data_IF_314003636150
#
_entry.id   IF_314003636150
#
_cell.length_a   1.000
_cell.length_b   1.000
_cell.length_c   1.000
_cell.angle_alpha   90.00
_cell.angle_beta   90.00
_cell.angle_gamma   90.00
#
_symmetry.space_group_name_H-M   'P 1'
#
loop_
_entity.id
_entity.type
_entity.pdbx_description
1 polymer ?
#
# COMPACT_ATOMS: atom_id res chain seq x y z
N UNK A 1 -8.81 27.55 15.80
CA UNK A 1 -9.71 27.07 15.42
C UNK A 1 -9.95 25.43 15.59
N UNK A 2 -10.85 24.72 16.45
CA UNK A 2 -10.96 23.59 16.80
C UNK A 2 -11.57 22.29 15.72
N UNK A 3 -10.86 21.50 14.99
CA UNK A 3 -11.54 20.92 13.81
C UNK A 3 -11.57 19.74 14.52
N UNK A 4 -12.77 20.06 14.97
CA UNK A 4 -13.74 18.76 15.88
C UNK A 4 -14.78 18.11 14.60
N UNK A 5 -14.94 16.48 14.73
CA UNK A 5 -15.97 15.82 14.12
C UNK A 5 -16.87 14.48 14.99
N UNK A 6 -17.69 14.48 14.48
CA UNK A 6 -18.37 13.29 15.54
C UNK A 6 -18.62 12.10 13.90
N UNK A 7 -17.96 11.09 14.29
CA UNK A 7 -18.42 9.87 13.26
C UNK A 7 -18.75 9.08 14.69
N UNK A 8 -19.33 7.51 14.15
CA UNK A 8 -20.21 6.79 14.86
C UNK A 8 -19.21 6.09 15.51
N UNK A 9 -18.10 6.23 15.91
CA UNK A 9 -17.10 5.86 16.97
C UNK A 9 -17.23 6.65 18.34
N UNK A 10 -17.36 7.73 18.12
CA UNK A 10 -17.28 8.85 19.03
C UNK A 10 -16.53 10.83 18.27
N UNK A 11 -16.16 11.22 19.15
CA UNK A 11 -16.02 12.76 18.27
C UNK A 11 -14.12 12.71 18.35
N UNK A 12 -13.89 13.06 17.41
CA UNK A 12 -12.23 13.18 16.87
C UNK A 12 -11.96 14.87 16.87
N UNK A 13 -10.49 15.20 17.72
CA UNK A 13 -10.09 16.54 16.98
C UNK A 13 -8.69 16.09 15.90
N UNK A 14 -9.19 16.88 14.76
CA UNK A 14 -7.79 16.76 13.87
C UNK A 14 -6.83 18.51 13.89
N UNK A 15 -6.38 18.32 13.05
CA UNK A 15 -4.83 19.64 13.10
C UNK A 15 -4.84 20.13 11.41
N UNK A 16 -4.69 21.54 11.49
CA UNK A 16 -4.32 21.83 9.97
C UNK A 16 -3.17 21.43 9.75
N UNK A 17 -2.79 21.19 8.07
CA UNK A 17 -1.31 21.26 7.47
C UNK A 17 -0.63 21.91 6.95
N UNK A 18 0.45 22.26 6.53
CA UNK A 18 0.84 22.57 5.87
C UNK A 18 0.65 22.82 4.21
N UNK A 19 -0.53 22.17 4.03
CA UNK A 19 -1.47 22.64 2.90
C UNK A 19 -2.54 22.72 2.80
N UNK A 20 -2.86 24.39 2.09
CA UNK A 20 -3.84 24.82 2.40
C UNK A 20 -5.12 24.68 2.23
N UNK A 21 -5.85 24.56 3.06
CA UNK A 21 -7.78 23.86 3.00
C UNK A 21 -7.71 22.53 3.00
N UNK A 22 -6.51 21.80 3.43
CA UNK A 22 -6.11 20.17 4.09
C UNK A 22 -6.46 20.19 5.55
N UNK A 23 -6.99 19.16 6.30
CA UNK A 23 -6.99 19.06 7.51
C UNK A 23 -7.39 17.93 7.66
N UNK A 24 -6.11 17.51 8.90
CA UNK A 24 -5.22 15.92 8.78
C UNK A 24 -6.10 15.27 10.45
N UNK A 25 -6.62 13.79 10.38
CA UNK A 25 -6.84 13.41 10.99
C UNK A 25 -6.01 12.17 11.15
N UNK A 26 -4.75 12.10 12.14
CA UNK A 26 -4.06 11.82 12.19
C UNK A 26 -3.91 10.33 13.47
N UNK A 27 -3.47 9.21 13.35
CA UNK A 27 -2.91 8.36 14.00
C UNK A 27 -4.57 7.61 14.77
N UNK A 28 -5.47 7.77 13.57
CA UNK A 28 -6.84 7.38 14.34
C UNK A 28 -6.79 5.53 14.65
N UNK A 29 -6.97 5.15 15.77
CA UNK A 29 -7.06 3.64 15.77
C UNK A 29 -8.50 2.88 15.63
N UNK A 30 -7.71 2.12 14.04
CA UNK A 30 -9.09 1.51 13.41
C UNK A 30 -9.38 -0.02 14.34
N UNK A 31 -8.38 -0.25 14.49
CA UNK A 31 -8.27 -1.33 15.47
C UNK A 31 -7.43 -2.01 16.51
N UNK A 32 -7.23 -3.21 17.26
CA UNK A 32 -6.95 -3.72 17.89
C UNK A 32 -6.72 -5.40 17.64
N UNK A 33 -5.16 -5.85 18.26
CA UNK A 33 -5.32 -7.16 17.79
C UNK A 33 -3.79 -7.62 19.04
N UNK A 34 -4.22 -8.78 19.25
CA UNK A 34 -3.13 -9.30 20.10
C UNK A 34 -1.88 -10.14 18.88
N UNK A 35 -0.80 -10.29 19.62
CA UNK A 35 -0.10 -11.33 18.69
C UNK A 35 -0.10 -12.35 18.11
N UNK A 36 -0.51 -12.49 16.76
CA UNK A 36 -1.01 -13.82 15.92
C UNK A 36 -2.31 -13.76 15.92
N UNK A 37 -3.25 -13.18 16.66
CA UNK A 37 -4.55 -12.89 16.47
C UNK A 37 -4.82 -11.95 15.39
N UNK A 38 -6.15 -12.07 14.78
CA UNK A 38 -7.23 -11.70 14.04
C UNK A 38 -7.10 -9.82 14.51
N UNK A 39 -7.42 -9.01 13.79
CA UNK A 39 -8.00 -7.53 14.23
C UNK A 39 -9.37 -7.46 14.76
N UNK A 40 -9.95 -6.42 15.33
CA UNK A 40 -11.35 -6.59 15.90
C UNK A 40 -11.38 -4.69 15.88
N UNK A 41 -12.01 -4.50 15.32
CA UNK A 41 -13.00 -3.13 14.29
C UNK A 41 -12.69 -2.33 15.88
N UNK A 42 -12.31 -1.20 15.97
CA UNK A 42 -12.59 -0.11 16.88
C UNK A 42 -14.01 0.69 16.60
N UNK A 43 -14.81 0.48 17.56
CA UNK A 43 -15.95 1.13 17.23
C UNK A 43 -16.65 2.03 17.97
N UNK A 44 -15.95 2.31 19.05
CA UNK A 44 -16.45 3.05 20.15
C UNK A 44 -14.96 4.01 21.10
N UNK A 45 -14.90 4.56 20.85
CA UNK A 45 -14.27 5.65 22.75
C UNK A 45 -15.09 6.63 23.20
N UNK A 46 -14.20 6.97 24.38
CA UNK A 46 -14.40 7.63 25.29
C UNK A 46 -14.29 9.35 24.83
N UNK A 47 -14.75 10.47 25.26
CA UNK A 47 -14.28 11.79 25.03
C UNK A 47 -14.37 11.83 23.34
N UNK A 48 -12.98 13.45 23.73
CA UNK A 48 -12.73 13.49 22.45
C UNK A 48 -11.58 12.99 21.92
N UNK A 49 -11.22 11.94 20.94
CA UNK A 49 -10.07 11.30 20.64
C UNK A 49 -9.09 12.14 20.04
N UNK A 50 -7.93 12.31 20.31
CA UNK A 50 -6.84 13.22 19.95
C UNK A 50 -6.35 12.95 18.05
N UNK A 51 -6.49 13.03 17.40
CA UNK A 51 -6.10 12.69 16.19
C UNK A 51 -4.89 13.53 15.65
N UNK A 52 -4.89 14.25 16.16
CA UNK A 52 -3.26 15.52 15.95
C UNK A 52 -2.00 14.93 15.49
N UNK A 53 -1.83 13.54 16.05
CA UNK A 53 -0.34 13.12 16.11
C UNK A 53 -0.41 12.19 15.09
N UNK A 54 1.05 11.18 14.33
CA UNK A 54 0.72 10.15 13.92
C UNK A 54 0.64 8.83 14.93
N UNK A 55 0.39 7.57 14.66
CA UNK A 55 0.20 7.11 15.07
C UNK A 55 1.49 5.80 15.14
N UNK A 56 1.84 4.69 16.20
CA UNK A 56 3.06 4.12 15.96
C UNK A 56 3.30 3.02 14.38
N UNK A 57 4.30 3.40 14.04
CA UNK A 57 4.30 2.68 12.87
C UNK A 57 4.58 0.75 13.35
N UNK A 58 4.16 -0.37 12.58
CA UNK A 58 4.16 -1.55 12.74
C UNK A 58 5.94 -1.73 13.18
N UNK A 59 6.21 -2.78 13.96
CA UNK A 59 7.57 -3.28 14.00
C UNK A 59 8.34 -3.45 12.92
N UNK A 60 9.48 -3.24 12.07
CA UNK A 60 10.25 -3.85 10.92
C UNK A 60 11.60 -4.02 11.34
N UNK A 61 12.17 -4.40 10.57
CA UNK A 61 13.98 -4.27 10.61
C UNK A 61 14.11 -3.14 11.43
N UNK A 62 13.88 -2.29 10.61
CA UNK A 62 14.66 -0.27 10.91
C UNK A 62 14.07 0.02 11.53
N UNK A 63 13.17 -0.63 13.02
CA UNK A 63 12.94 -0.08 14.41
C UNK A 63 14.29 -0.92 15.32
N UNK A 64 15.15 -1.77 14.80
CA UNK A 64 16.35 -2.06 15.66
C UNK A 64 17.40 -1.40 14.84
N UNK A 65 17.46 -0.89 14.32
CA UNK A 65 19.13 0.01 14.05
C UNK A 65 19.12 1.10 13.06
N UNK A 66 19.84 1.95 13.28
CA UNK A 66 20.30 3.29 12.89
C UNK A 66 20.03 3.08 10.87
N UNK A 67 19.69 3.32 10.15
CA UNK A 67 19.32 3.28 8.67
C UNK A 67 20.84 4.02 8.29
N UNK A 68 21.05 5.49 8.79
CA UNK A 68 22.29 6.18 8.27
C UNK A 68 23.36 5.36 8.47
N UNK A 69 23.01 4.10 9.46
CA UNK A 69 24.76 3.45 9.37
C UNK A 69 24.59 2.31 8.15
N UNK A 70 23.65 2.05 7.85
CA UNK A 70 23.25 0.91 6.96
C UNK A 70 23.81 1.41 5.58
N UNK A 71 24.90 1.06 4.82
CA UNK A 71 25.13 1.66 3.33
C UNK A 71 24.10 1.33 2.69
N UNK A 72 23.69 0.10 2.33
CA UNK A 72 22.52 -0.57 1.50
C UNK A 72 21.07 -0.63 1.85
N UNK A 73 20.95 0.52 3.12
CA UNK A 73 19.41 1.09 2.99
C UNK A 73 19.60 3.01 2.90
N UNK A 74 20.67 3.15 2.59
CA UNK A 74 21.09 4.89 2.22
C UNK A 74 19.74 5.77 1.68
N UNK A 75 19.86 4.70 0.55
CA UNK A 75 19.20 5.06 -0.39
C UNK A 75 17.69 5.54 -0.13
N UNK A 76 16.83 4.69 -0.12
CA UNK A 76 15.64 4.80 0.64
C UNK A 76 15.07 5.63 1.84
N UNK A 77 16.12 5.76 2.99
CA UNK A 77 16.12 6.37 3.66
C UNK A 77 16.60 7.90 3.60
N UNK A 78 16.96 8.62 2.52
CA UNK A 78 17.74 9.72 2.46
C UNK A 78 16.21 9.83 1.37
N UNK A 79 15.42 9.13 0.60
CA UNK A 79 14.07 9.56 -0.59
C UNK A 79 12.81 9.63 0.53
N UNK A 80 12.78 8.68 1.57
CA UNK A 80 11.36 8.72 2.11
C UNK A 80 11.35 9.04 4.19
N UNK A 81 12.53 9.23 4.61
CA UNK A 81 12.82 8.91 5.59
C UNK A 81 13.60 10.13 6.61
N UNK A 82 14.84 10.43 5.78
CA UNK A 82 15.49 11.27 6.83
C UNK A 82 15.18 12.64 6.65
N UNK A 83 15.19 13.04 8.19
CA UNK A 83 14.72 14.17 8.81
C UNK A 83 12.94 14.48 9.67
N UNK A 84 12.70 12.66 9.33
CA UNK A 84 11.59 12.42 10.32
C UNK A 84 11.63 11.40 11.46
N UNK A 85 10.63 11.32 12.15
CA UNK A 85 11.14 10.16 13.60
C UNK A 85 9.90 9.33 13.24
N UNK A 86 9.71 7.86 13.70
CA UNK A 86 8.93 7.15 13.66
C UNK A 86 9.23 6.44 15.03
N UNK A 87 7.87 6.71 15.63
CA UNK A 87 7.54 5.30 16.89
C UNK A 87 7.13 4.13 15.91
N UNK A 88 7.47 3.00 16.91
CA UNK A 88 7.70 1.98 16.57
C UNK A 88 6.99 0.68 17.99
N UNK A 89 6.07 0.17 17.71
CA UNK A 89 5.12 -0.72 18.24
C UNK A 89 4.20 -2.18 17.61
N UNK A 90 4.05 -2.96 18.58
CA UNK A 90 2.95 -4.01 18.13
C UNK A 90 1.51 -3.45 17.78
N UNK A 91 1.27 -2.32 19.01
CA UNK A 91 0.08 -1.45 18.60
C UNK A 91 0.31 -0.37 17.52
N UNK A 92 -0.19 -0.77 16.21
CA UNK A 92 0.38 0.02 15.13
C UNK A 92 -1.12 0.41 14.56
N UNK A 93 -2.11 -0.25 14.34
CA UNK A 93 -3.22 -0.13 13.71
C UNK A 93 -3.74 0.98 13.67
N UNK A 94 -2.74 2.05 13.30
CA UNK A 94 -3.69 3.44 13.71
C UNK A 94 -3.91 3.29 11.18
N UNK A 95 -4.98 4.58 11.16
CA UNK A 95 -4.68 5.33 10.00
C UNK A 95 -4.99 6.64 10.05
N UNK A 96 -4.75 7.40 8.74
CA UNK A 96 -4.77 9.19 8.88
C UNK A 96 -6.06 9.60 7.53
N UNK A 97 -6.70 9.89 7.93
CA UNK A 97 -7.30 10.97 6.96
C UNK A 97 -6.98 12.00 6.63
N UNK A 98 -7.52 13.10 5.49
CA UNK A 98 -6.79 14.11 5.00
C UNK A 98 -8.22 14.72 4.30
N UNK A 99 -8.55 15.38 4.28
CA UNK A 99 -9.98 15.89 4.24
C UNK A 99 -10.05 17.41 3.89
N UNK A 100 -10.68 18.24 2.74
CA UNK A 100 -11.27 19.53 2.72
C UNK A 100 -11.49 19.93 4.47
N UNK A 101 -10.64 21.06 3.97
CA UNK A 101 -11.34 22.02 5.58
C UNK A 101 -12.79 22.89 5.28
N UNK A 102 -12.96 22.96 4.46
CA UNK A 102 -14.46 23.42 3.76
C UNK A 102 -15.57 22.26 3.42
N UNK A 103 -14.86 21.21 4.00
CA UNK A 103 -15.78 19.94 4.35
C UNK A 103 -16.37 19.86 2.91
N UNK A 104 -17.85 18.94 2.57
CA UNK A 104 -18.43 18.44 1.17
C UNK A 104 -19.07 17.37 1.82
N UNK A 105 -19.82 17.07 0.78
CA UNK A 105 -20.63 15.93 0.81
C UNK A 105 -20.52 15.02 -0.33
N UNK A 106 -20.40 13.42 0.12
CA UNK A 106 -20.05 12.11 -1.04
C UNK A 106 -19.06 12.42 -1.57
N UNK A 107 -17.66 12.84 -0.87
CA UNK A 107 -16.93 13.41 -1.61
C UNK A 107 -15.80 11.36 -1.76
N UNK A 108 -15.34 11.10 -3.28
CA UNK A 108 -14.46 9.96 -3.35
C UNK A 108 -13.96 9.99 -2.40
N UNK A 109 -13.15 8.39 -2.15
CA UNK A 109 -12.07 8.36 -1.41
C UNK A 109 -10.90 7.54 -1.85
N UNK A 110 -10.29 7.61 -1.20
CA UNK A 110 -8.77 7.25 -1.59
C UNK A 110 -8.37 6.34 -0.44
N UNK A 111 -7.79 4.98 -0.43
CA UNK A 111 -7.44 4.09 0.55
C UNK A 111 -6.13 3.80 0.31
N UNK A 112 -4.98 4.44 0.09
CA UNK A 112 -3.85 4.10 0.27
C UNK A 112 -2.94 2.94 1.22
N UNK A 113 -2.60 1.83 0.67
CA UNK A 113 -2.28 0.68 1.43
C UNK A 113 -0.69 0.38 0.74
N UNK A 114 0.20 0.66 1.55
CA UNK A 114 2.04 1.45 1.58
C UNK A 114 2.88 -0.21 1.27
N UNK A 115 3.64 0.26 0.64
CA UNK A 115 4.51 -1.40 0.05
C UNK A 115 5.77 -1.76 1.38
N UNK A 116 6.58 -1.98 0.65
CA UNK A 116 7.60 -2.44 1.45
C UNK A 116 7.88 -4.03 1.76
N UNK A 117 7.93 -4.53 0.60
CA UNK A 117 7.79 -6.25 1.08
C UNK A 117 6.83 -6.96 1.61
N UNK A 118 5.98 -6.42 2.45
CA UNK A 118 5.28 -7.05 3.66
C UNK A 118 6.01 -7.18 4.81
N UNK A 119 7.34 -6.39 4.96
CA UNK A 119 8.29 -6.00 6.11
C UNK A 119 8.88 -4.85 6.50
N UNK A 120 8.22 -3.92 5.64
CA UNK A 120 8.74 -2.80 5.73
C UNK A 120 7.85 -2.04 5.91
N UNK A 121 8.06 -0.34 6.08
CA UNK A 121 6.93 0.48 5.68
C UNK A 121 5.82 1.27 6.79
N UNK A 122 5.28 2.16 6.18
CA UNK A 122 4.62 3.10 6.79
C UNK A 122 3.42 3.90 6.28
N UNK A 123 1.88 4.16 7.08
CA UNK A 123 1.37 5.15 6.02
C UNK A 123 1.66 6.53 6.27
N UNK A 124 2.80 7.36 6.79
CA UNK A 124 3.02 8.25 7.05
C UNK A 124 4.27 8.81 6.47
N UNK A 125 5.47 8.37 5.60
CA UNK A 125 6.34 8.20 5.33
C UNK A 125 6.23 9.98 4.27
N UNK A 126 7.61 10.35 4.16
CA UNK A 126 7.32 11.63 3.13
C UNK A 126 6.69 12.11 1.77
N UNK A 127 6.67 10.55 1.45
CA UNK A 127 6.20 10.89 -0.47
C UNK A 127 4.63 10.44 -0.07
N UNK A 128 3.99 10.45 1.44
CA UNK A 128 2.49 10.13 1.62
C UNK A 128 1.65 10.62 2.57
N UNK A 129 2.68 12.04 2.95
CA UNK A 129 2.18 12.70 3.95
C UNK A 129 1.38 14.34 3.65
N UNK A 130 0.35 14.36 3.48
CA UNK A 130 -0.58 15.36 3.28
C UNK A 130 -0.84 15.31 1.77
N UNK A 131 -1.29 14.26 1.20
CA UNK A 131 -1.57 14.53 -0.31
C UNK A 131 -2.22 15.41 -1.08
N UNK A 132 -1.66 15.94 -1.77
CA UNK A 132 -3.04 16.96 -2.80
C UNK A 132 -4.37 16.56 -3.20
N UNK A 133 -4.73 15.51 -2.94
CA UNK A 133 -5.87 14.97 -2.97
C UNK A 133 -6.97 15.26 -2.53
N UNK A 134 -7.09 16.37 -1.45
CA UNK A 134 -8.62 17.28 -0.38
C UNK A 134 -7.96 18.04 -1.44
N UNK A 135 -7.67 18.60 -1.95
CA UNK A 135 -7.46 20.46 -2.40
C UNK A 135 -7.88 19.32 -4.03
N UNK A 136 -8.25 18.40 -4.48
CA UNK A 136 -9.00 17.97 -5.79
C UNK A 136 -10.16 17.59 -5.55
N UNK A 137 -10.79 17.63 -3.99
CA UNK A 137 -12.02 17.39 -3.92
C UNK A 137 -12.51 15.68 -3.86
N UNK A 138 -10.94 15.26 -3.45
CA UNK A 138 -10.68 13.71 -2.94
C UNK A 138 -10.39 13.25 -1.29
N UNK A 139 -11.11 12.37 -0.66
CA UNK A 139 -10.80 11.95 0.56
C UNK A 139 -9.45 11.26 0.27
N UNK A 140 -8.27 11.79 1.33
CA UNK A 140 -7.10 10.71 1.58
C UNK A 140 -6.90 10.09 2.87
N UNK A 141 -7.00 8.53 2.61
CA UNK A 141 -6.60 7.26 3.85
C UNK A 141 -5.68 6.84 3.43
N UNK A 142 -4.33 6.70 4.45
CA UNK A 142 -3.69 6.23 4.72
C UNK A 142 -3.38 5.55 5.95
N UNK A 143 -2.91 3.98 5.85
CA UNK A 143 -2.89 3.18 6.86
C UNK A 143 -1.35 2.37 6.98
N UNK A 144 -1.58 1.94 8.59
CA UNK A 144 -0.34 0.92 9.07
C UNK A 144 -0.72 -0.51 9.48
N UNK A 145 -0.73 -1.22 8.63
CA UNK A 145 -0.76 -3.05 9.44
C UNK A 145 0.19 -3.66 9.32
N UNK A 146 0.05 -4.88 10.53
CA UNK A 146 1.36 -5.71 10.74
C UNK A 146 2.16 -6.11 9.83
N UNK A 147 3.14 -6.25 10.08
CA UNK A 147 4.33 -6.40 8.69
C UNK A 147 5.29 -7.41 9.70
N UNK A 148 6.23 -8.20 8.68
CA UNK A 148 6.96 -9.07 8.76
C UNK A 148 6.78 -10.33 9.96
N UNK A 149 7.13 -10.84 10.51
CA UNK A 149 6.95 -11.89 11.73
C UNK A 149 5.23 -11.99 12.10
N UNK A 150 5.14 -10.57 12.39
CA UNK A 150 3.79 -10.06 13.22
C UNK A 150 2.48 -10.17 12.46
N UNK A 151 2.90 -9.90 11.24
CA UNK A 151 1.82 -9.85 10.31
C UNK A 151 1.97 -11.03 9.20
N UNK A 152 2.69 -11.40 8.93
CA UNK A 152 2.55 -12.95 8.19
C UNK A 152 3.28 -14.49 8.56
N UNK A 153 3.37 -14.55 10.05
CA UNK A 153 3.77 -16.16 10.36
C UNK A 153 2.67 -16.58 10.37
N UNK A 154 3.23 -18.12 10.17
CA UNK A 154 2.20 -19.37 9.72
C UNK A 154 2.50 -20.42 10.99
N UNK A 155 1.63 -21.31 11.74
CA UNK A 155 2.08 -22.21 12.25
C UNK A 155 1.05 -23.34 12.63
N UNK A 156 0.95 -24.61 12.40
CA UNK A 156 -0.17 -25.24 12.56
C UNK A 156 -0.68 -25.06 13.92
N UNK A 157 -0.48 -24.77 14.77
CA UNK A 157 -0.98 -24.54 16.30
C UNK A 157 -1.78 -23.34 16.30
N UNK A 158 -1.85 -22.26 14.98
CA UNK A 158 -2.20 -21.31 15.49
C UNK A 158 -3.69 -21.38 14.04
N UNK A 159 -2.80 -22.41 13.13
CA UNK A 159 -4.69 -22.64 12.71
C UNK A 159 -5.44 -23.54 13.12
N UNK A 160 -5.16 -24.65 13.90
CA UNK A 160 -6.13 -24.79 15.15
C UNK A 160 -6.75 -24.24 15.79
N UNK A 161 -6.00 -23.03 16.53
CA UNK A 161 -6.49 -21.98 17.56
C UNK A 161 -7.44 -21.56 17.09
N UNK A 162 -7.02 -20.71 15.46
CA UNK A 162 -8.49 -19.78 14.69
C UNK A 162 -8.98 -20.48 13.45
N UNK A 163 -8.85 -21.98 13.17
CA UNK A 163 -9.33 -22.51 11.63
C UNK A 163 -8.81 -22.39 10.39
N UNK A 164 -7.78 -21.08 10.52
CA UNK A 164 -7.33 -20.58 9.95
C UNK A 164 -6.09 -19.89 9.86
N UNK A 165 -4.86 -19.52 9.45
CA UNK A 165 -3.58 -19.15 9.57
C UNK A 165 -2.95 -17.82 8.74
N UNK A 166 -2.45 -17.05 9.36
CA UNK A 166 -1.74 -16.05 8.86
C UNK A 166 -2.71 -15.09 7.61
N UNK A 167 -1.77 -13.78 7.21
CA UNK A 167 -2.12 -12.82 6.64
C UNK A 167 -2.86 -11.71 7.82
N UNK A 168 -2.00 -12.07 8.78
CA UNK A 168 -2.93 -10.86 9.60
C UNK A 168 -2.95 -9.45 9.26
N UNK A 169 -1.51 -9.30 8.67
CA UNK A 169 -1.17 -7.69 7.91
C UNK A 169 -2.56 -7.54 6.94
N UNK A 170 -2.83 -8.56 6.31
CA UNK A 170 -4.25 -8.44 5.27
C UNK A 170 -5.68 -7.79 6.00
N UNK A 171 -5.55 -9.11 7.31
CA UNK A 171 -6.80 -8.66 7.86
C UNK A 171 -6.48 -7.25 8.40
N UNK A 172 -5.78 -6.94 8.38
CA UNK A 172 -5.62 -5.54 9.47
C UNK A 172 -6.02 -4.51 8.17
N UNK A 173 -5.86 -4.81 7.09
CA UNK A 173 -6.19 -3.63 5.97
C UNK A 173 -7.07 -3.78 5.33
N UNK A 174 -8.13 -5.13 5.72
CA UNK A 174 -9.27 -5.32 5.18
C UNK A 174 -10.06 -4.34 6.61
N UNK A 175 -10.10 -4.50 7.63
CA UNK A 175 -10.60 -3.95 8.91
C UNK A 175 -10.29 -2.64 8.81
N UNK A 176 -9.40 -2.10 8.12
CA UNK A 176 -9.00 -0.65 8.02
C UNK A 176 -10.14 0.10 6.76
N UNK A 177 -10.53 -1.02 5.87
CA UNK A 177 -11.28 -0.59 4.37
C UNK A 177 -12.70 -0.84 5.53
N UNK A 178 -12.92 -1.45 6.31
CA UNK A 178 -14.11 -1.24 6.83
C UNK A 178 -14.65 -0.64 7.95
N UNK A 179 -13.63 -0.05 8.23
CA UNK A 179 -13.56 0.96 8.92
C UNK A 179 -14.32 2.54 8.78
N UNK A 180 -13.10 2.89 7.53
CA UNK A 180 -13.33 3.49 6.52
C UNK A 180 -14.41 3.92 5.95
N UNK A 181 -15.15 2.31 5.37
CA UNK A 181 -16.42 1.98 5.26
C UNK A 181 -17.52 2.58 6.25
N UNK A 182 -17.38 2.13 7.27
CA UNK A 182 -18.54 3.18 8.65
C UNK A 182 -18.18 4.01 8.80
N UNK A 183 -16.84 5.04 8.73
CA UNK A 183 -16.82 6.27 9.59
C UNK A 183 -16.25 7.15 8.35
N UNK A 184 -16.79 6.59 7.17
CA UNK A 184 -15.89 8.35 5.84
C UNK A 184 -16.74 9.26 5.89
N UNK A 185 -18.54 9.06 5.84
CA UNK A 185 -19.03 9.81 5.67
C UNK A 185 -19.02 11.11 6.73
N UNK A 186 -18.45 10.82 7.98
CA UNK A 186 -18.10 11.86 9.08
C UNK A 186 -17.06 12.79 9.18
N UNK A 187 -16.58 12.69 7.38
CA UNK A 187 -15.48 13.44 7.28
C UNK A 187 -15.56 14.00 5.55
N UNK A 188 -17.02 13.59 5.36
CA UNK A 188 -17.69 14.10 4.06
C UNK A 188 -17.27 13.07 2.92
N UNK A 189 -16.96 11.62 3.65
CA UNK A 189 -16.72 11.02 1.91
C UNK A 189 -18.15 10.18 1.89
N UNK A 190 -18.42 9.73 0.36
CA UNK A 190 -18.95 8.76 0.02
C UNK A 190 -18.32 6.66 0.92
N UNK A 191 -18.93 6.54 1.06
CA UNK A 191 -19.15 4.78 1.89
C UNK A 191 -19.12 4.30 0.43
N UNK A 192 -19.49 4.63 -0.72
CA UNK A 192 -20.42 3.60 -1.77
C UNK A 192 -19.17 4.21 -3.06
N UNK A 193 -18.26 4.95 -2.32
CA UNK A 193 -17.15 5.65 -3.92
C UNK A 193 -15.97 5.11 -3.27
N UNK A 194 -15.04 4.52 -2.77
CA UNK A 194 -14.18 3.87 -2.02
C UNK A 194 -13.32 3.38 -3.22
N UNK A 195 -11.56 3.89 -3.52
CA UNK A 195 -11.21 3.81 -4.02
C UNK A 195 -9.93 3.10 -3.52
N UNK A 196 -9.04 1.21 -3.35
CA UNK A 196 -8.44 0.95 -2.99
C UNK A 196 -7.08 1.15 -3.81
N UNK A 197 -6.13 1.86 -3.21
CA UNK A 197 -4.70 2.09 -4.07
C UNK A 197 -3.61 1.57 -3.08
N UNK A 198 -2.46 0.71 -3.92
CA UNK A 198 -1.11 0.49 -2.91
C UNK A 198 -0.14 0.47 -4.02
N UNK A 199 1.00 0.25 -3.76
CA UNK A 199 2.35 0.20 -4.44
C UNK A 199 2.95 -0.55 -4.20
N UNK A 200 3.80 -1.59 -4.65
CA UNK A 200 4.81 -3.18 -4.37
C UNK A 200 3.59 -4.26 -3.54
N UNK A 201 4.21 -4.32 -2.66
CA UNK A 201 3.52 -5.60 -1.65
C UNK A 201 2.24 -4.77 -1.41
N UNK A 202 2.04 -3.46 -1.31
CA UNK A 202 0.45 -2.91 -1.00
C UNK A 202 -0.01 -3.07 -2.44
N UNK A 203 0.19 -2.96 -3.51
CA UNK A 203 -0.30 -3.49 -4.72
C UNK A 203 -0.73 -4.85 -5.02
N UNK A 204 0.41 -5.66 -4.13
CA UNK A 204 0.16 -7.07 -4.56
C UNK A 204 -1.09 -7.11 -3.25
N UNK A 205 -1.26 -6.50 -2.22
CA UNK A 205 -2.17 -6.46 -1.12
C UNK A 205 -4.01 -6.30 -1.80
N UNK A 206 -3.30 -5.08 -2.56
CA UNK A 206 -4.72 -4.45 -3.01
C UNK A 206 -5.57 -5.66 -4.06
N UNK A 207 -4.71 -6.13 -5.10
CA UNK A 207 -5.01 -7.59 -5.68
C UNK A 207 -5.34 -8.63 -4.70
N UNK A 208 -5.11 -9.08 -3.75
CA UNK A 208 -5.46 -10.09 -2.42
C UNK A 208 -7.01 -9.49 -2.65
N UNK A 209 -7.32 -8.21 -2.01
CA UNK A 209 -8.38 -7.90 -1.79
C UNK A 209 -9.09 -7.58 -3.00
N UNK A 210 -9.00 -7.81 -4.17
CA UNK A 210 -9.61 -7.78 -5.07
C UNK A 210 -10.08 -9.29 -5.35
N UNK A 211 -9.30 -9.86 -5.25
CA UNK A 211 -9.41 -11.53 -4.78
C UNK A 211 -10.42 -12.36 -4.07
N UNK A 212 -10.71 -11.71 -3.11
CA UNK A 212 -11.16 -12.07 -1.88
C UNK A 212 -12.49 -12.18 -1.93
N UNK A 213 -13.61 -12.87 -1.37
CA UNK A 213 -14.91 -13.00 -1.30
C UNK A 213 -15.39 -11.96 0.03
N UNK A 214 -14.18 -12.12 0.92
CA UNK A 214 -14.74 -11.34 2.21
C UNK A 214 -14.51 -9.60 1.85
N UNK A 215 -14.21 -9.33 0.97
CA UNK A 215 -13.90 -7.91 0.76
C UNK A 215 -14.79 -7.60 -0.04
N UNK A 216 -15.74 -8.29 -0.87
CA UNK A 216 -16.78 -8.05 -1.68
C UNK A 216 -18.19 -7.23 -1.66
N UNK A 217 -17.32 -5.16 -1.90
CA UNK A 217 -19.14 -4.38 -1.58
C UNK A 217 -17.69 -3.29 -0.89
N UNK A 218 -16.63 -3.72 -0.27
CA UNK A 218 -16.12 -2.72 0.40
C UNK A 218 -15.37 -1.56 -0.13
N UNK A 219 -14.98 -1.61 -1.43
CA UNK A 219 -14.71 -0.44 -2.51
C UNK A 219 -15.15 -0.84 -3.94
N UNK A 220 -15.14 0.14 -4.56
CA UNK A 220 -15.54 0.45 -5.96
C UNK A 220 -15.00 0.18 -6.83
N UNK A 221 -13.63 0.34 -6.83
CA UNK A 221 -12.21 1.02 -8.10
C UNK A 221 -10.99 0.32 -7.07
N UNK A 222 -10.16 0.39 -8.02
CA UNK A 222 -8.59 -0.07 -7.78
C UNK A 222 -7.68 0.05 -8.29
N UNK A 223 -6.50 0.24 -7.16
CA UNK A 223 -5.39 1.28 -8.00
C UNK A 223 -3.75 0.44 -7.66
N UNK A 224 -3.34 -0.03 -8.53
CA UNK A 224 -1.93 -1.15 -8.50
C UNK A 224 -0.73 -0.14 -9.32
N UNK A 225 0.19 0.20 -8.35
CA UNK A 225 1.28 0.65 -9.09
C UNK A 225 2.29 -0.49 -8.64
N UNK A 226 3.13 -0.80 -9.40
CA UNK A 226 3.93 -1.57 -9.41
C UNK A 226 3.67 -3.26 -8.76
N UNK A 227 3.10 -3.18 -8.92
CA UNK A 227 2.65 -5.07 -7.97
C UNK A 227 1.11 -5.59 -8.19
N UNK A 228 1.07 -6.21 -7.77
CA UNK A 228 -0.25 -7.12 -8.22
C UNK A 228 0.23 -7.36 -9.70
N UNK A 229 -1.50 -7.70 -10.61
CA UNK A 229 -1.30 -8.17 -11.95
C UNK A 229 -1.85 -9.88 -12.02
N UNK A 230 -1.67 -10.22 -13.26
CA UNK A 230 -2.31 -11.90 -13.77
C UNK A 230 -0.53 -12.42 -13.49
N UNK A 231 -0.16 -13.15 -13.07
CA UNK A 231 0.89 -14.47 -12.77
C UNK A 231 0.63 -15.55 -12.46
N UNK A 232 1.47 -16.30 -13.06
CA UNK A 232 1.63 -17.95 -12.47
C UNK A 232 2.62 -18.08 -11.32
N UNK A 233 3.58 -17.16 -11.51
CA UNK A 233 4.83 -17.05 -10.68
C UNK A 233 4.92 -16.40 -9.28
N UNK A 234 4.37 -15.52 -9.44
CA UNK A 234 3.82 -15.07 -7.84
C UNK A 234 2.45 -14.79 -7.53
N UNK A 235 1.83 -16.19 -7.55
CA UNK A 235 1.01 -16.59 -7.08
C UNK A 235 1.01 -16.80 -5.55
N UNK A 236 0.31 -16.82 -4.60
CA UNK A 236 -0.09 -17.08 -3.22
C UNK A 236 0.52 -18.80 -2.89
N UNK A 237 0.92 -19.49 -2.44
CA UNK A 237 0.81 -20.89 -2.43
C UNK A 237 0.31 -21.19 -0.39
N UNK A 238 0.51 -22.56 -0.44
CA UNK A 238 -0.73 -23.11 0.63
C UNK A 238 0.74 -22.68 2.15
N UNK A 239 -0.30 -22.36 3.27
CA UNK A 239 1.00 -21.97 4.55
C UNK A 239 1.57 -22.85 4.92
N UNK A 240 1.48 -24.31 4.26
CA UNK A 240 2.16 -25.53 4.79
C UNK A 240 3.72 -25.46 4.24
N UNK A 241 3.95 -24.51 2.91
CA UNK A 241 5.07 -24.45 2.55
C UNK A 241 6.46 -22.93 3.61
N UNK A 242 5.68 -22.88 4.54
CA UNK A 242 6.50 -22.30 5.87
C UNK A 242 6.19 -22.51 6.92
N UNK A 243 5.65 -23.72 6.86
CA UNK A 243 5.52 -24.01 8.79
C UNK A 243 6.84 -24.49 9.07
N UNK A 244 7.54 -25.35 8.67
CA UNK A 244 9.06 -25.55 9.20
C UNK A 244 9.91 -24.58 9.41
N UNK A 245 9.67 -23.68 8.51
CA UNK A 245 10.83 -22.48 8.66
C UNK A 245 10.05 -21.42 9.86
N UNK A 246 8.63 -21.62 9.73
CA UNK A 246 8.53 -20.85 11.48
C UNK A 246 8.49 -21.62 12.58
N UNK A 247 8.57 -22.63 12.40
CA UNK A 247 8.92 -23.59 13.40
C UNK A 247 9.95 -23.70 13.61
N UNK A 248 11.07 -23.38 13.46
CA UNK A 248 12.15 -23.50 13.42
C UNK A 248 12.97 -21.55 13.91
N UNK A 249 12.19 -20.77 13.66
CA UNK A 249 12.39 -19.51 13.59
C UNK A 249 11.89 -19.51 15.48
N UNK A 250 11.10 -19.97 15.95
CA UNK A 250 9.97 -20.21 16.90
C UNK A 250 11.01 -21.03 18.18
N UNK A 251 11.42 -22.50 17.46
CA UNK A 251 12.51 -22.92 18.55
C UNK A 251 14.23 -21.97 18.94
N UNK A 252 14.05 -21.53 17.34
CA UNK A 252 15.90 -20.34 17.74
C UNK A 252 15.31 -19.28 18.74
N UNK A 253 14.07 -18.55 18.97
CA UNK A 253 13.56 -17.92 19.76
C UNK A 253 13.46 -18.33 21.01
N UNK A 254 13.86 -19.74 21.46
CA UNK A 254 13.72 -20.77 22.69
C UNK A 254 12.32 -20.50 22.85
N UNK A 255 11.23 -20.86 22.37
CA UNK A 255 10.46 -20.84 22.68
C UNK A 255 9.69 -22.47 22.26
N UNK A 256 9.17 -23.17 22.72
CA UNK A 256 8.69 -24.54 22.85
C UNK A 256 7.28 -24.69 22.16
N UNK A 257 6.35 -23.60 22.50
CA UNK A 257 5.01 -23.30 22.68
C UNK A 257 4.65 -22.07 21.72
N UNK A 258 3.35 -21.95 21.30
CA UNK A 258 2.73 -20.39 21.11
C UNK A 258 2.81 -19.55 22.16
N UNK A 259 2.12 -20.20 23.47
CA UNK A 259 2.26 -19.51 24.54
C UNK A 259 3.70 -18.65 24.66
N UNK A 260 4.83 -19.45 25.00
CA UNK A 260 6.29 -18.94 25.01
C UNK A 260 6.29 -17.79 23.57
N UNK A 261 6.00 -18.51 22.70
CA UNK A 261 6.63 -17.99 21.25
C UNK A 261 5.70 -16.47 20.95
N UNK A 262 4.36 -15.91 21.84
CA UNK A 262 3.98 -14.90 21.91
C UNK A 262 4.64 -13.85 22.64
N UNK A 263 5.42 -14.17 24.14
CA UNK A 263 5.86 -13.82 25.08
C UNK A 263 7.31 -13.22 24.29
N UNK A 264 7.84 -13.86 23.23
CA UNK A 264 9.49 -13.33 22.48
C UNK A 264 9.32 -11.91 22.48
N UNK A 265 10.08 -11.08 23.11
CA UNK A 265 10.32 -9.56 22.87
C UNK A 265 10.67 -9.39 21.37
N UNK A 266 9.73 -8.83 20.51
CA UNK A 266 9.85 -8.11 19.34
C UNK A 266 11.04 -7.91 18.32
N UNK A 267 12.20 -7.35 19.53
CA UNK A 267 13.43 -7.49 18.79
C UNK A 267 14.11 -8.61 18.52
N UNK A 268 14.10 -9.47 19.30
CA UNK A 268 14.49 -10.70 19.48
C UNK A 268 14.20 -11.62 18.32
N UNK A 269 12.65 -11.24 18.08
CA UNK A 269 11.95 -11.81 17.18
C UNK A 269 12.44 -11.44 15.49
N UNK A 270 12.39 -10.58 15.36
CA UNK A 270 12.96 -9.78 14.30
C UNK A 270 14.35 -9.52 14.01
N UNK A 271 15.47 -10.21 15.16
CA UNK A 271 16.73 -10.16 15.00
C UNK A 271 16.99 -11.41 14.41
N UNK A 272 16.62 -12.68 14.73
CA UNK A 272 16.70 -14.38 14.71
C UNK A 272 15.84 -14.31 13.52
N UNK A 273 14.69 -14.06 13.20
CA UNK A 273 14.22 -13.73 11.61
C UNK A 273 15.01 -13.85 10.69
N UNK A 274 15.47 -12.29 10.89
CA UNK A 274 16.24 -11.39 9.74
C UNK A 274 17.42 -12.32 9.22
N UNK A 275 17.76 -13.17 10.60
CA UNK A 275 19.57 -14.13 10.72
C UNK A 275 18.93 -14.99 9.54
N UNK A 276 18.01 -15.93 9.55
CA UNK A 276 17.66 -16.73 9.00
C UNK A 276 16.46 -16.65 7.58
N UNK A 277 15.77 -15.37 7.39
CA UNK A 277 15.13 -15.28 6.39
C UNK A 277 15.38 -15.78 5.10
N UNK A 278 16.41 -16.05 4.27
CA UNK A 278 16.94 -16.60 3.62
C UNK A 278 16.30 -17.83 3.62
N UNK A 279 16.19 -18.85 4.58
CA UNK A 279 15.97 -20.26 4.27
C UNK A 279 14.32 -20.58 3.79
N UNK A 280 13.80 -19.25 3.45
CA UNK A 280 12.68 -19.17 3.17
C UNK A 280 11.91 -18.20 1.74
N UNK A 281 11.27 -18.57 1.19
CA UNK A 281 10.95 -17.62 -0.43
C UNK A 281 10.10 -15.99 0.55
N UNK A 282 10.74 -14.89 0.53
CA UNK A 282 10.58 -13.74 1.13
C UNK A 282 10.09 -13.72 2.68
N UNK A 283 10.81 -14.81 3.22
CA UNK A 283 11.58 -14.85 4.49
C UNK A 283 10.23 -15.57 5.13
N UNK A 284 9.67 -16.00 4.51
CA UNK A 284 8.46 -16.40 4.96
C UNK A 284 7.20 -15.18 5.37
N UNK A 285 7.35 -14.02 5.10
CA UNK A 285 6.51 -13.04 5.23
C UNK A 285 5.90 -12.73 3.75
N UNK A 286 5.18 -13.50 3.16
CA UNK A 286 4.24 -13.13 2.25
C UNK A 286 2.52 -13.88 2.40
N UNK A 287 1.47 -13.15 1.59
CA UNK A 287 -0.04 -13.66 1.63
C UNK A 287 0.27 -15.25 1.33
N UNK A 288 -0.26 -16.09 1.66
CA UNK A 288 -0.24 -17.63 2.31
C UNK A 288 -2.48 -18.19 2.05
N UNK A 289 -2.27 -18.99 1.07
CA UNK A 289 -3.26 -19.13 0.88
C UNK A 289 -4.24 -19.90 2.13
N UNK A 290 -5.19 -19.00 2.55
CA UNK A 290 -5.49 -19.05 4.23
C UNK A 290 -6.95 -19.86 3.95
N UNK A 291 -7.66 -19.96 2.79
CA UNK A 291 -9.35 -20.42 2.59
C UNK A 291 -10.26 -19.74 3.04
N UNK A 292 -10.01 -18.61 3.45
CA UNK A 292 -11.00 -17.33 3.45
C UNK A 292 -10.81 -16.05 2.80
N UNK A 293 -10.01 -15.86 3.16
CA UNK A 293 -9.69 -13.70 2.59
C UNK A 293 -8.40 -14.18 1.36
N UNK A 294 -7.28 -15.18 1.20
CA UNK A 294 -6.65 -15.41 0.34
C UNK A 294 -7.20 -16.87 -0.14
N UNK A 295 -8.31 -17.06 -1.00
CA UNK A 295 -8.71 -18.30 -1.40
C UNK A 295 -8.49 -19.39 -2.37
N UNK A 296 -7.35 -18.53 -3.23
CA UNK A 296 -6.67 -19.48 -4.33
C UNK A 296 -5.23 -18.72 -4.83
N UNK A 297 -5.15 -19.47 -5.70
CA UNK A 297 -4.01 -19.08 -6.56
C UNK A 297 -4.78 -18.02 -7.35
N UNK A 298 -4.29 -16.42 -7.55
CA UNK A 298 -4.65 -15.39 -7.88
C UNK A 298 -4.95 -15.64 -9.69
N UNK A 299 -3.69 -16.35 -10.11
CA UNK A 299 -3.96 -16.22 -11.61
C UNK A 299 -5.52 -17.48 -12.11
N UNK A 300 -5.63 -18.17 -11.41
CA UNK A 300 -6.71 -19.23 -11.47
C UNK A 300 -8.03 -18.47 -11.03
N UNK A 301 -8.54 -17.56 -10.28
CA UNK A 301 -9.35 -16.82 -9.65
C UNK A 301 -9.75 -16.22 -10.84
N UNK A 302 -9.00 -15.45 -11.34
CA UNK A 302 -9.09 -14.54 -12.36
C UNK A 302 -9.70 -15.31 -13.88
N UNK A 303 -8.97 -16.39 -14.20
CA UNK A 303 -9.72 -17.44 -15.24
C UNK A 303 -10.66 -17.53 -15.13
N UNK A 304 -11.50 -18.13 -13.81
CA UNK A 304 -12.35 -18.37 -13.46
C UNK A 304 -13.66 -17.16 -13.22
N UNK A 305 -13.03 -15.65 -13.36
CA UNK A 305 -14.14 -14.36 -13.44
C UNK A 305 -14.59 -14.81 -12.28
N UNK A 306 -13.89 -14.99 -11.00
CA UNK A 306 -14.58 -14.61 -9.64
C UNK A 306 -13.70 -13.66 -8.79
N UNK A 307 -12.88 -12.87 -9.48
CA UNK A 307 -12.06 -11.41 -8.90
C UNK A 307 -13.53 -10.68 -9.30
N UNK A 308 -13.08 -9.64 -8.00
CA UNK A 308 -13.94 -7.86 -8.35
C UNK A 308 -14.42 -7.36 -9.70
N UNK A 309 -15.24 -7.51 -10.38
CA UNK A 309 -15.73 -6.99 -11.39
C UNK A 309 -15.93 -5.13 -11.48
N UNK A 310 -15.01 -4.82 -11.16
CA UNK A 310 -14.91 -3.39 -11.06
C UNK A 310 -13.99 -2.66 -11.88
N UNK A 311 -13.78 -0.99 -11.48
CA UNK A 311 -12.94 -0.65 -12.20
C UNK A 311 -11.34 -0.40 -12.05
N UNK A 312 -10.44 -0.38 -12.89
CA UNK A 312 -8.63 -0.53 -12.24
C UNK A 312 -8.54 0.33 -12.92
N UNK A 313 -7.31 1.02 -12.13
CA UNK A 313 -5.75 1.62 -12.61
C UNK A 313 -4.63 0.54 -12.19
N UNK A 314 -3.77 0.26 -13.25
CA UNK A 314 -2.69 -0.61 -13.02
C UNK A 314 -1.61 -0.07 -13.64
N UNK A 315 -0.41 -0.44 -13.04
CA UNK A 315 1.19 0.37 -13.83
C UNK A 315 2.85 0.16 -12.98
N UNK A 316 3.42 0.46 -13.72
CA UNK A 316 4.47 0.01 -13.40
C UNK A 316 5.69 1.34 -13.83
N UNK A 317 6.84 1.43 -13.42
CA UNK A 317 8.07 2.39 -13.42
C UNK A 317 8.83 1.59 -14.76
N UNK A 318 9.63 2.20 -15.29
CA UNK A 318 10.46 1.67 -16.35
C UNK A 318 11.81 1.02 -15.90
N UNK A 319 12.49 1.55 -14.33
CA UNK A 319 13.78 0.91 -14.04
C UNK A 319 12.76 0.32 -12.61
N UNK A 320 11.71 -0.33 -12.47
CA UNK A 320 11.19 -1.24 -11.79
C UNK A 320 11.87 -2.52 -11.15
N UNK A 321 11.90 -3.22 -10.36
CA UNK A 321 12.30 -4.48 -9.91
C UNK A 321 12.38 -5.61 -10.67
N UNK A 322 11.13 -5.64 -11.57
CA UNK A 322 11.11 -6.64 -12.44
C UNK A 322 10.77 -5.89 -13.45
N UNK A 323 11.10 -4.90 -14.47
CA UNK A 323 10.14 -4.34 -15.27
C UNK A 323 9.13 -5.11 -16.51
N UNK A 324 9.87 -6.06 -17.38
CA UNK A 324 9.27 -6.98 -18.27
C UNK A 324 7.93 -8.04 -17.21
N UNK A 325 8.38 -8.24 -16.35
CA UNK A 325 7.22 -9.12 -15.57
C UNK A 325 6.10 -8.30 -15.30
N UNK A 326 6.80 -7.63 -14.53
CA UNK A 326 5.46 -6.86 -13.99
C UNK A 326 4.68 -6.09 -15.07
N UNK A 327 5.37 -5.06 -15.96
CA UNK A 327 4.56 -4.87 -17.07
C UNK A 327 3.94 -5.70 -17.70
N UNK A 328 3.84 -7.09 -18.20
CA UNK A 328 4.01 -7.96 -18.92
C UNK A 328 2.43 -8.20 -17.51
N UNK A 329 2.16 -8.18 -16.15
CA UNK A 329 1.53 -8.79 -15.40
C UNK A 329 0.07 -7.51 -15.29
N UNK A 330 0.27 -6.79 -15.42
CA UNK A 330 -0.43 -5.26 -15.44
C UNK A 330 -1.02 -5.23 -17.01
N UNK A 331 -0.69 -5.70 -17.94
CA UNK A 331 -1.39 -5.62 -19.05
C UNK A 331 -1.74 -6.79 -19.49
N UNK A 332 -1.67 -8.17 -18.82
CA UNK A 332 -2.69 -9.10 -18.79
C UNK A 332 -3.66 -8.80 -17.81
N UNK A 333 -3.62 -8.62 -16.45
CA UNK A 333 -4.33 -7.95 -15.37
C UNK A 333 -6.01 -7.12 -16.83
N UNK A 334 -5.73 -5.94 -17.48
CA UNK A 334 -6.51 -5.12 -17.86
C UNK A 334 -7.30 -5.86 -19.04
N UNK A 335 -6.47 -6.62 -19.69
CA UNK A 335 -7.17 -7.35 -21.09
C UNK A 335 -7.88 -8.53 -20.92
N UNK A 336 -8.09 -9.06 -19.37
CA UNK A 336 -9.11 -9.58 -18.94
C UNK A 336 -10.10 -9.37 -18.17
N UNK A 337 -9.80 -7.85 -18.50
CA UNK A 337 -11.35 -7.00 -17.10
C UNK A 337 -12.43 -7.19 -18.17
N UNK A 338 -13.62 -7.09 -18.06
CA UNK A 338 -15.24 -6.42 -18.39
C UNK A 338 -15.44 -5.24 -17.95
N UNK A 339 -14.99 -4.66 -17.17
CA UNK A 339 -14.97 -3.15 -16.96
C UNK A 339 -14.01 -2.38 -17.25
N UNK A 340 -14.13 -0.80 -17.14
CA UNK A 340 -13.04 -0.33 -17.60
C UNK A 340 -11.51 -0.40 -17.07
N UNK A 341 -10.66 -0.50 -17.63
CA UNK A 341 -9.27 -0.74 -16.99
C UNK A 341 -7.99 -0.43 -17.76
N UNK A 342 -7.12 0.77 -16.93
CA UNK A 342 -6.44 1.29 -17.54
C UNK A 342 -5.15 1.04 -17.42
N UNK A 343 -3.79 1.44 -18.03
CA UNK A 343 -2.52 0.89 -18.28
C UNK A 343 -2.01 2.07 -17.99
N UNK A 344 -1.00 2.25 -17.09
CA UNK A 344 0.05 3.38 -17.25
C UNK A 344 1.32 2.73 -17.29
N UNK A 345 2.74 3.53 -17.67
CA UNK A 345 3.93 3.08 -17.75
C UNK A 345 4.53 4.53 -17.23
N UNK A 346 5.19 4.85 -16.30
CA UNK A 346 6.22 6.15 -15.61
C UNK A 346 7.36 5.44 -16.05
N UNK A 347 7.70 6.59 -16.69
CA UNK A 347 9.51 7.00 -17.23
C UNK A 347 10.22 7.75 -17.30
N UNK A 348 9.89 8.68 -16.24
CA UNK A 348 10.48 9.95 -16.00
C UNK A 348 11.54 9.66 -15.07
N UNK A 349 12.57 10.05 -15.72
CA UNK A 349 13.89 9.96 -15.06
C UNK A 349 14.27 11.48 -13.90
N UNK A 350 14.14 10.45 -12.74
CA UNK A 350 13.83 11.49 -11.70
C UNK A 350 14.92 12.53 -11.82
N UNK A 351 15.22 13.72 -11.46
CA UNK A 351 16.52 14.67 -11.38
C UNK A 351 17.26 14.16 -10.18
N UNK A 352 18.78 14.67 -9.92
CA UNK A 352 19.56 14.57 -8.69
C UNK A 352 20.08 13.59 -8.65
N UNK A 353 19.72 11.96 -9.75
CA UNK A 353 20.86 10.84 -9.72
C UNK A 353 20.47 10.56 -10.99
N UNK A 354 21.08 9.37 -11.26
CA UNK A 354 20.60 8.60 -12.88
C UNK A 354 20.36 6.62 -12.55
N UNK A 355 19.34 7.15 -11.11
CA UNK A 355 18.46 5.82 -11.15
C UNK A 355 17.56 5.78 -12.09
N UNK A 356 17.41 6.88 -12.50
CA UNK A 356 16.06 6.74 -13.62
C UNK A 356 14.62 6.78 -13.04
N UNK A 357 13.39 6.11 -13.38
CA UNK A 357 12.51 5.77 -12.62
C UNK A 357 12.21 4.35 -12.31
N UNK A 358 13.20 4.66 -10.93
CA UNK A 358 12.95 3.40 -9.70
C UNK A 358 11.86 3.14 -9.23
N UNK A 359 11.97 1.79 -8.74
CA UNK A 359 10.39 1.07 -8.44
C UNK A 359 10.28 2.65 -6.87
N UNK A 360 8.85 2.67 -7.10
CA UNK A 360 8.10 4.09 -6.14
C UNK A 360 8.48 5.14 -6.02
N UNK A 361 9.32 4.98 -7.65
CA UNK A 361 9.43 6.98 -8.25
C UNK A 361 8.66 7.54 -8.33
N UNK A 362 7.47 6.97 -8.98
CA UNK A 362 5.97 7.60 -9.28
C UNK A 362 5.23 8.05 -7.98
N UNK A 363 5.08 7.48 -6.52
CA UNK A 363 4.76 8.04 -5.55
C UNK A 363 4.59 9.40 -5.23
N UNK A 364 5.55 10.01 -5.58
CA UNK A 364 6.29 11.32 -5.51
C UNK A 364 4.70 12.45 -6.38
N UNK A 365 4.56 11.73 -7.49
CA UNK A 365 3.28 12.06 -8.05
C UNK A 365 2.61 12.18 -8.21
N UNK A 366 1.71 10.62 -7.77
CA UNK A 366 0.64 10.31 -7.46
C UNK A 366 -0.32 10.71 -6.47
N UNK A 367 0.76 10.93 -5.36
CA UNK A 367 0.51 11.85 -4.24
C UNK A 367 0.64 13.45 -4.30
N UNK A 368 1.48 14.10 -5.15
CA UNK A 368 1.83 15.43 -5.58
C UNK A 368 2.30 15.97 -4.19
N UNK A 369 4.01 15.15 -3.87
CA UNK A 369 4.12 15.53 -2.71
C UNK A 369 5.54 15.86 -3.28
N UNK A 370 5.92 16.53 -3.68
CA UNK A 370 7.02 16.62 -4.57
C UNK A 370 8.02 17.96 -3.52
N UNK A 371 7.26 18.53 -2.75
CA UNK A 371 7.92 19.54 -2.10
C UNK A 371 8.76 18.97 -0.61
N UNK A 372 8.03 17.80 -0.30
CA UNK A 372 8.87 16.76 0.50
C UNK A 372 9.76 16.15 0.47
N UNK A 373 10.61 16.08 -1.02
CA UNK A 373 11.77 15.34 -1.39
C UNK A 373 13.08 16.55 -1.39
N UNK A 374 13.60 15.57 -1.59
CA UNK A 374 14.88 16.81 -1.47
C UNK A 374 15.36 16.78 -2.95
N UNK A 375 14.91 15.93 -3.96
CA UNK A 375 15.63 15.95 -5.04
C UNK A 375 14.83 17.58 -6.19
N UNK A 376 15.88 18.00 -6.56
CA UNK A 376 15.84 19.60 -7.50
C UNK A 376 14.86 19.47 -8.80
N UNK A 377 13.43 18.79 -8.43
CA UNK A 377 12.50 18.79 -9.31
C UNK A 377 12.25 19.97 -10.06
N UNK A 378 11.64 20.47 -11.41
CA UNK A 378 11.65 21.05 -12.05
C UNK A 378 10.19 21.38 -12.54
N UNK A 379 9.36 22.37 -13.66
CA UNK A 379 8.51 22.62 -13.90
C UNK A 379 7.56 21.43 -15.02
N UNK A 380 8.69 20.48 -15.47
CA UNK A 380 8.05 19.31 -15.76
C UNK A 380 7.69 18.19 -15.21
N UNK A 381 8.67 18.26 -14.09
CA UNK A 381 8.14 17.48 -12.84
C UNK A 381 6.89 18.04 -12.38
N UNK A 382 6.56 18.95 -11.99
CA UNK A 382 5.43 19.86 -11.74
C UNK A 382 3.92 19.64 -12.44
N UNK A 383 4.07 19.54 -13.60
CA UNK A 383 3.10 20.06 -14.43
C UNK A 383 2.74 18.03 -14.99
N UNK A 384 3.88 17.46 -14.59
CA UNK A 384 2.87 15.85 -14.18
C UNK A 384 2.61 15.27 -13.45
N UNK A 385 3.50 15.78 -12.08
CA UNK A 385 2.79 15.21 -10.39
C UNK A 385 0.56 16.02 -10.99
N UNK A 386 0.83 17.49 -11.56
CA UNK A 386 -0.70 17.53 -11.35
C UNK A 386 -1.45 17.16 -12.82
N UNK A 387 -0.86 16.65 -13.93
CA UNK A 387 -1.83 15.77 -14.45
C UNK A 387 -1.91 14.18 -13.94
N UNK A 388 -1.05 13.54 -13.04
CA UNK A 388 -0.89 12.30 -12.70
C UNK A 388 -1.93 12.27 -11.30
N UNK A 389 -2.28 13.08 -10.99
CA UNK A 389 -3.04 13.62 -9.52
C UNK A 389 -4.47 13.87 -10.06
N UNK A 390 -4.23 14.60 -10.77
CA UNK A 390 -5.59 15.26 -11.67
C UNK A 390 -6.42 13.31 -12.14
N UNK A 391 -5.69 13.38 -12.90
CA UNK A 391 -6.30 11.63 -13.47
C UNK A 391 -6.75 10.67 -12.11
N UNK A 392 -5.58 10.41 -11.20
CA UNK A 392 -5.98 9.80 -10.23
C UNK A 392 -7.16 10.13 -9.30
N UNK A 393 -7.50 11.66 -8.89
CA UNK A 393 -8.58 11.76 -8.68
C UNK A 393 -10.05 11.85 -9.61
N UNK A 394 -9.91 12.20 -10.64
CA UNK A 394 -10.98 12.13 -11.61
C UNK A 394 -10.92 10.52 -12.00
N UNK A 395 -10.45 9.67 -11.37
CA UNK A 395 -10.70 8.39 -11.49
C UNK A 395 -11.86 8.11 -10.42
N UNK A 396 -10.80 8.18 -9.34
CA UNK A 396 -11.56 7.78 -7.89
C UNK A 396 -13.24 8.61 -7.97
N UNK A 397 -13.01 9.90 -8.89
CA UNK A 397 -14.50 9.95 -8.64
C UNK A 397 -15.47 9.62 -9.42
N UNK A 398 -15.16 9.25 -10.79
CA UNK A 398 -16.01 8.39 -12.01
C UNK A 398 -15.54 7.55 -12.70
N UNK A 399 -14.51 6.45 -12.26
CA UNK A 399 -13.88 5.74 -12.45
C UNK A 399 -13.14 6.11 -14.32
N UNK A 400 -12.98 7.44 -14.34
CA UNK A 400 -12.71 7.21 -16.03
C UNK A 400 -11.19 8.60 -15.26
N UNK A 401 -10.19 7.95 -15.76
CA UNK A 401 -8.69 8.91 -15.55
C UNK A 401 -8.48 10.24 -16.39
N UNK A 402 -9.49 10.57 -17.61
CA UNK A 402 -10.01 11.67 -18.34
C UNK A 402 -10.27 13.00 -17.98
N UNK A 403 -9.91 13.61 -18.08
CA UNK A 403 -10.69 15.45 -17.31
C UNK A 403 -10.30 16.20 -18.82
N UNK A 404 -10.61 17.66 -18.75
CA UNK A 404 -10.90 18.14 -20.03
C UNK A 404 -9.66 18.24 -20.20
N UNK A 405 -8.54 18.48 -19.29
CA UNK A 405 -7.65 19.29 -19.79
C UNK A 405 -6.66 17.79 -20.13
N UNK A 406 -6.66 16.35 -19.53
CA UNK A 406 -6.04 15.50 -19.34
C UNK A 406 -6.76 14.19 -20.41
N UNK A 407 -6.46 14.57 -21.59
CA UNK A 407 -7.75 13.59 -22.50
C UNK A 407 -6.83 12.38 -23.09
N UNK A 408 -7.66 11.35 -23.69
CA UNK A 408 -6.94 10.24 -25.01
C UNK A 408 -6.63 8.96 -23.94
N UNK A 409 -6.34 8.86 -22.48
CA UNK A 409 -6.18 7.49 -22.19
C UNK A 409 -6.98 6.64 -22.60
N UNK A 410 -6.98 5.81 -23.30
CA UNK A 410 -8.06 4.41 -23.36
C UNK A 410 -7.78 3.62 -22.78
N UNK A 411 -8.96 2.90 -22.11
CA UNK A 411 -8.95 1.40 -21.67
C UNK A 411 -8.34 0.11 -22.14
N UNK A 412 -8.31 -0.88 -21.71
CA UNK A 412 -8.00 -2.27 -21.96
C UNK A 412 -7.04 -2.54 -22.22
N UNK A 413 -6.46 -2.45 -21.65
CA UNK A 413 -4.69 -2.42 -22.17
C UNK A 413 -3.78 -2.95 -23.40
N UNK A 414 -4.31 -2.95 -24.41
CA UNK A 414 -3.81 -2.59 -25.62
C UNK A 414 -2.83 -2.13 -25.90
N UNK A 415 -2.39 -0.69 -25.28
CA UNK A 415 -1.44 0.23 -24.65
C UNK A 415 -1.19 0.39 -23.89
N UNK A 416 -0.24 1.59 -22.71
CA UNK A 416 -0.06 2.28 -21.84
C UNK A 416 -0.69 3.63 -21.87
N UNK A 417 -0.49 4.43 -20.82
CA UNK A 417 -0.49 5.89 -21.15
C UNK A 417 1.15 5.80 -20.66
N UNK A 418 1.54 6.19 -21.52
CA UNK A 418 3.08 6.96 -21.11
C UNK A 418 3.65 7.79 -20.42
N UNK A 419 3.70 7.92 -19.38
CA UNK A 419 3.78 9.20 -18.22
C UNK A 419 6.00 9.26 -18.32
N UNK A 420 5.94 10.56 -18.58
CA UNK A 420 7.47 10.88 -18.63
C UNK A 420 7.84 12.12 -19.07
N UNK A 421 9.21 12.59 -19.68
CA UNK A 421 10.05 13.84 -19.62
C UNK A 421 9.05 14.33 -20.98
N UNK A 422 7.88 14.17 -21.71
CA UNK A 422 7.39 14.54 -22.51
C UNK A 422 5.41 14.40 -22.34
N UNK A 423 5.15 14.75 -23.09
CA UNK A 423 3.56 15.04 -22.90
C UNK A 423 3.03 13.80 -23.42
N UNK A 424 2.17 13.48 -22.61
CA UNK A 424 1.78 12.15 -21.89
C UNK A 424 0.89 11.03 -22.93
N UNK A 425 1.32 10.21 -23.67
CA UNK A 425 0.68 9.39 -24.83
C UNK A 425 1.17 8.19 -24.64
N UNK A 426 -0.55 7.25 -25.45
CA UNK A 426 -1.09 6.47 -25.20
C UNK A 426 0.49 5.65 -26.39
N UNK A 427 1.32 4.21 -25.69
CA UNK A 427 2.12 3.63 -26.62
C UNK A 427 2.41 2.23 -25.57
N UNK A 428 3.49 1.93 -26.33
CA UNK A 428 4.04 0.43 -25.65
C UNK A 428 5.42 0.59 -25.14
N UNK A 429 5.97 0.02 -23.96
CA UNK A 429 7.41 0.45 -23.93
C UNK A 429 8.13 -0.87 -24.50
N UNK A 430 9.56 -0.60 -25.39
CA UNK A 430 10.07 -1.64 -26.11
C UNK A 430 10.46 -2.65 -25.29
N UNK A 431 10.08 -3.94 -25.18
CA UNK A 431 10.14 -5.25 -24.99
C UNK A 431 11.68 -5.44 -24.76
N UNK A 432 12.66 -5.25 -25.69
CA UNK A 432 14.03 -5.08 -25.48
C UNK A 432 14.41 -4.01 -24.73
N UNK A 433 14.15 -2.91 -24.71
CA UNK A 433 15.13 -1.64 -24.01
C UNK A 433 13.95 -2.38 -22.25
N UNK A 434 12.94 -2.82 -21.75
CA UNK A 434 12.28 -4.22 -20.47
C UNK A 434 13.39 -4.65 -20.04
N UNK A 435 13.61 -5.89 -21.05
CA UNK A 435 14.68 -6.55 -20.91
C UNK A 435 15.79 -5.91 -20.33
N UNK A 436 16.67 -5.62 -21.21
CA UNK A 436 18.00 -5.07 -21.16
C UNK A 436 18.09 -4.18 -19.56
N UNK A 437 16.92 -3.08 -19.42
CA UNK A 437 16.77 -2.58 -17.93
C UNK A 437 16.99 -3.30 -16.68
N UNK A 438 16.28 -4.37 -17.05
CA UNK A 438 16.31 -5.69 -15.74
C UNK A 438 17.77 -6.39 -15.66
N UNK A 439 18.20 -6.41 -16.91
CA UNK A 439 20.07 -7.17 -16.34
C UNK A 439 20.71 -5.71 -16.24
N UNK A 440 20.87 -4.33 -17.10
CA UNK A 440 21.74 -3.38 -16.52
C UNK A 440 21.32 -2.46 -15.35
N UNK A 441 20.30 -2.87 -14.69
CA UNK A 441 19.48 -1.83 -13.65
C UNK A 441 20.39 -2.31 -12.48
N UNK A 442 20.66 -1.19 -11.69
CA UNK A 442 21.45 -1.95 -10.27
C UNK A 442 20.16 -1.01 -9.35
N UNK A 443 19.12 -2.00 -8.54
CA UNK A 443 18.14 -1.36 -7.77
C UNK A 443 19.16 -0.55 -6.80
N UNK A 444 18.36 0.62 -6.30
CA UNK A 444 18.84 1.50 -5.90
C UNK A 444 19.14 0.62 -4.38
N UNK A 445 20.42 1.40 -3.73
CA UNK A 445 21.02 0.56 -2.70
C UNK A 445 21.57 -0.84 -2.44
N UNK A 446 22.26 -1.11 -4.09
CA UNK A 446 22.70 -2.43 -4.15
C UNK A 446 24.12 -2.26 -3.98
#
# INVERSE_FOLDING_TARGET
MEYLIKTPCGQLRGCPTNKEGVIAYKGIRYATAGRFEYPREVTSWEGVYDATKYGACAYQPRSFYNEEEMPKKIFYYNEFRKGETYEYSEDCLFLNVFAPENGGEKLPVLVYIHGGGFTGGCGHEKHFDVPVWPQKGVIGVTLNYRLGPLGFAVLPELKEEAGYVGNYGLYDQMTAILWVKHNIAAFGGDPENITIMGQSAGGMSVQQHCLSPLTKGLFQKAVMCSGGGTSKMLSASGPEKSYEFWQMIMEKCGASNLAEFRQVPAEKLFRIWQENKKASMGGGCSPCIDGRLVVGKGHEIVKRGEHHHIPYLIGTTSHDVMPPILYSMAKKWCAVQDTPSYLWFFERNLPGDDHGAWHSSDLWYWFGTLENCWRPFDSVDDTLADEMTDRLCAFAKDANPNTEEWTGWEAGGKSALVLGDHDSKMGNPSSLKLWVTMFTNKAPGE
#
